data_IF_312471263015
#
_entry.id   IF_312471263015
#
_cell.length_a   1.000
_cell.length_b   1.000
_cell.length_c   1.000
_cell.angle_alpha   90.00
_cell.angle_beta   90.00
_cell.angle_gamma   90.00
#
_symmetry.space_group_name_H-M   'P 1'
#
loop_
_entity.id
_entity.type
_entity.pdbx_description
1 polymer ?
#
# COMPACT_ATOMS: atom_id res chain seq x y z
N UNK A 1 -77.46 -12.69 -17.42
CA UNK A 1 -76.73 -12.68 -18.62
C UNK A 1 -75.13 -12.48 -18.89
N UNK A 2 -74.35 -13.45 -18.46
CA UNK A 2 -73.00 -13.31 -19.26
C UNK A 2 -71.84 -12.61 -18.84
N UNK A 3 -70.64 -12.57 -17.99
CA UNK A 3 -70.07 -13.71 -19.11
C UNK A 3 -68.62 -14.04 -18.03
N UNK A 4 -68.39 -15.32 -17.78
CA UNK A 4 -67.36 -16.00 -16.90
C UNK A 4 -66.11 -16.40 -18.40
N UNK A 5 -64.92 -15.57 -18.10
CA UNK A 5 -63.79 -16.39 -19.42
C UNK A 5 -63.14 -17.34 -18.66
N UNK A 6 -63.27 -18.87 -19.55
CA UNK A 6 -62.24 -19.90 -19.28
C UNK A 6 -61.43 -19.77 -18.97
N UNK A 7 -61.00 -21.07 -18.12
CA UNK A 7 -59.21 -21.08 -17.37
C UNK A 7 -58.81 -21.29 -19.02
N UNK A 8 -57.60 -21.24 -19.32
CA UNK A 8 -56.59 -22.05 -20.25
C UNK A 8 -56.21 -22.97 -19.72
N UNK A 9 -56.07 -24.76 -20.53
CA UNK A 9 -55.30 -25.34 -20.39
C UNK A 9 -53.83 -25.64 -19.80
N UNK A 10 -53.64 -26.35 -19.03
CA UNK A 10 -52.23 -26.52 -18.52
C UNK A 10 -51.40 -27.36 -19.40
N UNK A 11 -51.71 -27.58 -20.52
CA UNK A 11 -51.12 -28.82 -21.11
C UNK A 11 -49.68 -27.80 -22.11
N UNK A 12 -49.74 -26.37 -22.36
CA UNK A 12 -49.26 -25.57 -23.07
C UNK A 12 -48.06 -24.99 -22.29
N UNK A 13 -47.67 -24.78 -21.20
CA UNK A 13 -46.77 -24.80 -20.16
C UNK A 13 -45.72 -25.49 -20.47
N UNK A 14 -45.40 -26.79 -19.95
CA UNK A 14 -44.87 -27.88 -20.29
C UNK A 14 -43.75 -27.84 -21.21
N UNK A 15 -44.72 -28.11 -22.12
CA UNK A 15 -44.08 -28.46 -23.82
C UNK A 15 -42.92 -26.77 -24.21
N UNK A 16 -43.63 -25.91 -23.35
CA UNK A 16 -42.87 -24.30 -23.44
C UNK A 16 -41.78 -24.02 -23.06
N UNK A 17 -42.11 -24.52 -21.74
CA UNK A 17 -40.93 -24.62 -20.34
C UNK A 17 -39.85 -25.39 -20.81
N UNK A 18 -40.40 -26.98 -21.42
CA UNK A 18 -39.08 -27.65 -22.06
C UNK A 18 -38.54 -27.34 -22.94
N UNK A 19 -39.25 -26.65 -24.13
CA UNK A 19 -38.64 -25.71 -25.07
C UNK A 19 -37.75 -24.83 -24.82
N UNK A 20 -38.00 -23.79 -24.05
CA UNK A 20 -37.10 -22.71 -23.47
C UNK A 20 -36.12 -23.46 -22.93
N UNK A 21 -36.18 -23.92 -21.93
CA UNK A 21 -34.82 -24.61 -21.21
C UNK A 21 -33.92 -25.17 -22.15
N UNK A 22 -34.25 -25.71 -22.85
CA UNK A 22 -33.91 -26.89 -24.38
C UNK A 22 -32.97 -25.60 -24.85
N UNK A 23 -34.17 -24.35 -25.23
CA UNK A 23 -33.03 -23.26 -26.44
C UNK A 23 -31.92 -22.85 -25.87
N UNK A 24 -32.54 -22.37 -24.44
CA UNK A 24 -31.07 -21.61 -23.98
C UNK A 24 -29.49 -22.84 -23.01
N UNK A 25 -30.15 -23.99 -24.00
CA UNK A 25 -28.86 -24.60 -23.76
C UNK A 25 -28.18 -25.36 -24.81
N UNK A 26 -28.51 -24.27 -25.89
CA UNK A 26 -27.27 -24.43 -27.05
C UNK A 26 -26.41 -23.71 -26.67
N UNK A 27 -24.91 -24.22 -26.24
CA UNK A 27 -23.79 -23.94 -26.48
C UNK A 27 -23.44 -22.14 -26.44
N UNK A 28 -22.89 -21.67 -25.74
CA UNK A 28 -21.92 -21.03 -25.51
C UNK A 28 -20.32 -22.18 -25.12
N UNK A 29 -19.73 -22.03 -26.43
CA UNK A 29 -18.87 -23.23 -26.01
C UNK A 29 -18.35 -22.64 -24.91
N UNK A 30 -18.35 -23.00 -24.03
CA UNK A 30 -17.30 -23.18 -22.83
C UNK A 30 -16.57 -24.29 -22.95
N UNK A 31 -14.90 -23.70 -23.13
CA UNK A 31 -14.18 -24.36 -22.85
C UNK A 31 -14.10 -25.51 -21.71
N UNK A 32 -13.69 -27.27 -22.18
CA UNK A 32 -13.90 -28.13 -21.28
C UNK A 32 -13.52 -27.70 -19.44
N UNK A 33 -12.47 -26.73 -19.47
CA UNK A 33 -11.82 -26.14 -19.02
C UNK A 33 -12.89 -25.53 -17.89
N UNK A 34 -13.45 -24.43 -18.44
CA UNK A 34 -14.90 -23.37 -17.63
C UNK A 34 -15.77 -24.49 -17.50
N UNK A 35 -15.95 -25.56 -17.88
CA UNK A 35 -17.42 -26.48 -17.44
C UNK A 35 -16.89 -26.76 -16.74
N UNK A 36 -15.68 -27.91 -16.25
CA UNK A 36 -15.05 -28.46 -15.26
C UNK A 36 -15.15 -27.64 -13.70
N UNK A 37 -14.52 -26.44 -14.02
CA UNK A 37 -14.90 -25.48 -12.71
C UNK A 37 -16.08 -25.20 -12.42
N UNK A 38 -16.80 -24.76 -13.30
CA UNK A 38 -17.96 -24.68 -13.11
C UNK A 38 -18.77 -25.49 -12.08
N UNK A 39 -18.29 -26.53 -12.60
CA UNK A 39 -18.85 -28.28 -12.02
C UNK A 39 -18.60 -28.15 -10.43
N UNK A 40 -16.89 -27.91 -10.30
CA UNK A 40 -16.28 -28.11 -9.50
C UNK A 40 -16.86 -26.85 -7.74
N UNK A 41 -17.05 -25.52 -8.74
CA UNK A 41 -17.39 -24.51 -7.77
C UNK A 41 -18.99 -24.71 -7.30
N UNK A 42 -19.85 -25.08 -7.93
CA UNK A 42 -21.52 -25.20 -7.68
C UNK A 42 -21.85 -26.36 -6.61
N UNK A 43 -20.67 -27.54 -7.17
CA UNK A 43 -20.30 -28.84 -5.38
C UNK A 43 -20.21 -27.76 -4.38
N UNK A 44 -18.96 -27.47 -4.65
CA UNK A 44 -17.88 -26.57 -3.20
C UNK A 44 -19.07 -25.22 -2.20
N UNK A 45 -19.66 -24.31 -3.25
CA UNK A 45 -20.65 -23.49 -2.97
C UNK A 45 -21.24 -24.56 -1.88
N UNK A 46 -22.16 -25.53 -2.51
CA UNK A 46 -23.34 -26.15 -1.79
C UNK A 46 -22.70 -26.84 0.02
N UNK A 47 -21.54 -27.27 -0.37
CA UNK A 47 -21.13 -28.09 0.75
C UNK A 47 -20.83 -26.69 1.77
N UNK A 48 -20.44 -25.55 1.37
CA UNK A 48 -20.09 -24.84 2.43
C UNK A 48 -21.43 -24.00 2.80
N UNK A 49 -22.79 -24.11 1.98
CA UNK A 49 -23.79 -23.54 2.75
C UNK A 49 -24.90 -24.46 3.36
N UNK A 50 -24.41 -25.76 3.38
CA UNK A 50 -24.34 -27.05 4.57
C UNK A 50 -23.88 -26.84 6.01
N UNK A 51 -22.55 -26.65 5.67
CA UNK A 51 -21.84 -26.66 7.01
C UNK A 51 -20.79 -25.30 7.34
N UNK A 52 -21.51 -23.99 7.11
CA UNK A 52 -20.65 -22.56 7.24
C UNK A 52 -19.80 -22.49 8.69
N UNK A 53 -20.10 -22.62 9.75
CA UNK A 53 -19.79 -22.58 11.03
C UNK A 53 -17.81 -23.14 11.00
N UNK A 54 -18.80 -25.14 10.34
CA UNK A 54 -16.93 -25.84 10.06
C UNK A 54 -16.49 -24.93 9.77
N UNK A 55 -16.48 -24.56 8.31
CA UNK A 55 -15.40 -23.34 7.34
C UNK A 55 -14.84 -22.36 8.21
N UNK A 56 -15.80 -21.90 8.81
CA UNK A 56 -15.27 -20.28 9.41
C UNK A 56 -14.27 -20.92 10.19
N UNK A 57 -14.60 -21.87 11.40
CA UNK A 57 -14.03 -22.69 12.54
C UNK A 57 -12.19 -22.72 11.98
N UNK A 58 -12.26 -23.36 10.78
CA UNK A 58 -11.04 -24.17 10.48
C UNK A 58 -10.13 -23.01 9.83
N UNK A 59 -11.14 -21.51 8.96
CA UNK A 59 -10.18 -20.77 8.64
C UNK A 59 -9.44 -19.85 9.68
N UNK A 60 -10.50 -19.53 11.45
CA UNK A 60 -9.62 -18.65 12.26
C UNK A 60 -8.55 -19.70 12.43
N UNK A 61 -9.45 -20.74 12.94
CA UNK A 61 -8.04 -21.73 13.56
C UNK A 61 -6.91 -21.77 13.03
N UNK A 62 -6.96 -22.09 11.76
CA UNK A 62 -5.53 -22.34 10.57
C UNK A 62 -4.72 -20.12 10.39
N UNK A 63 -6.21 -19.34 10.68
CA UNK A 63 -5.01 -17.50 10.68
C UNK A 63 -4.37 -18.08 11.90
N UNK A 64 -4.70 -18.31 12.98
CA UNK A 64 -4.53 -18.30 14.40
C UNK A 64 -3.01 -18.61 14.53
N UNK A 65 -3.07 -20.05 13.78
CA UNK A 65 -1.79 -21.23 14.02
C UNK A 65 -0.43 -20.39 13.04
N UNK A 66 -0.78 -19.56 12.06
CA UNK A 66 -0.05 -19.29 10.79
C UNK A 66 0.20 -17.60 11.53
N UNK A 67 -0.34 -17.14 12.38
CA UNK A 67 -0.32 -15.80 13.40
C UNK A 67 1.00 -16.27 14.55
N UNK A 68 0.78 -17.03 14.98
CA UNK A 68 1.48 -17.61 16.50
C UNK A 68 3.04 -17.27 16.18
N UNK A 69 3.58 -17.24 14.85
CA UNK A 69 4.79 -17.36 14.81
C UNK A 69 5.00 -15.77 14.84
N UNK A 70 4.41 -15.23 14.48
CA UNK A 70 5.10 -13.40 14.40
C UNK A 70 5.56 -12.85 15.74
N UNK A 71 4.96 -13.17 16.64
CA UNK A 71 5.45 -12.82 17.68
C UNK A 71 6.82 -13.03 18.45
N UNK A 72 7.64 -14.18 17.31
CA UNK A 72 8.29 -15.42 17.99
C UNK A 72 9.46 -14.84 16.97
N UNK A 73 9.38 -14.13 16.28
CA UNK A 73 9.82 -13.79 15.12
C UNK A 73 10.87 -12.75 15.08
N UNK A 74 12.35 -12.63 15.33
CA UNK A 74 13.20 -11.51 15.27
C UNK A 74 13.37 -11.07 14.38
N UNK A 75 12.67 -9.44 14.59
CA UNK A 75 12.66 -8.53 13.80
C UNK A 75 14.17 -8.36 13.41
N UNK A 76 15.14 -8.04 12.50
CA UNK A 76 16.32 -7.61 11.64
C UNK A 76 16.28 -6.76 10.67
N UNK A 77 17.16 -5.56 11.33
CA UNK A 77 16.71 -4.22 9.78
C UNK A 77 18.70 -4.17 9.41
N UNK A 78 18.93 -5.34 8.72
CA UNK A 78 20.19 -5.43 7.83
C UNK A 78 20.35 -4.72 6.52
N UNK A 79 20.71 -4.07 6.42
CA UNK A 79 21.14 -3.56 4.90
C UNK A 79 21.77 -4.19 3.72
N UNK A 80 22.74 -5.38 4.14
CA UNK A 80 23.08 -6.79 3.74
C UNK A 80 22.32 -7.48 2.69
N UNK A 81 20.96 -7.64 3.68
CA UNK A 81 19.75 -8.12 3.83
C UNK A 81 19.32 -8.61 1.49
N UNK A 82 19.11 -6.80 1.32
CA UNK A 82 19.05 -6.59 -0.37
C UNK A 82 20.35 -7.12 -0.95
N UNK A 83 21.34 -8.06 -0.58
CA UNK A 83 22.04 -8.57 -1.49
C UNK A 83 22.10 -10.25 -1.27
N UNK A 84 21.99 -11.02 -2.36
CA UNK A 84 21.81 -12.02 -2.48
C UNK A 84 22.86 -13.02 -1.67
N UNK A 85 22.33 -14.33 -0.82
CA UNK A 85 22.98 -14.88 0.08
C UNK A 85 24.31 -15.77 -0.81
N UNK A 86 24.22 -15.80 -1.97
CA UNK A 86 25.89 -16.52 -2.28
C UNK A 86 26.14 -15.21 -3.33
N UNK A 87 26.06 -14.32 -3.03
CA UNK A 87 26.77 -12.77 -4.25
C UNK A 87 28.18 -13.26 -3.76
N UNK A 88 28.82 -12.92 -5.01
CA UNK A 88 30.78 -13.15 -4.91
C UNK A 88 30.80 -11.53 -4.01
N UNK A 89 30.05 -10.44 -4.10
CA UNK A 89 30.34 -9.32 -3.08
C UNK A 89 29.72 -8.99 -1.71
N UNK A 90 29.39 -10.47 -1.41
CA UNK A 90 29.48 -11.20 0.34
C UNK A 90 30.44 -11.83 1.23
N UNK A 91 31.20 -12.24 0.10
CA UNK A 91 32.24 -12.90 0.26
C UNK A 91 33.63 -12.33 0.16
N UNK A 92 33.58 -11.22 -0.82
CA UNK A 92 34.94 -10.63 -1.05
C UNK A 92 34.67 -9.59 0.50
N UNK A 93 33.04 -8.90 0.80
CA UNK A 93 32.97 -8.20 2.00
C UNK A 93 33.85 -8.89 3.28
N UNK A 94 33.37 -10.08 3.28
CA UNK A 94 33.77 -10.64 4.52
C UNK A 94 35.22 -11.19 4.44
N UNK A 95 35.92 -11.53 3.68
CA UNK A 95 37.26 -11.02 3.45
C UNK A 95 38.15 -9.83 3.68
N UNK A 96 37.24 -8.82 3.04
CA UNK A 96 37.48 -7.33 3.17
C UNK A 96 37.55 -7.38 4.81
N UNK A 97 36.36 -7.60 5.62
CA UNK A 97 35.95 -7.14 6.88
C UNK A 97 37.52 -7.84 7.72
N UNK A 98 37.41 -9.11 7.60
CA UNK A 98 37.79 -10.25 8.04
C UNK A 98 39.97 -9.54 7.88
N UNK A 99 40.04 -8.81 7.34
CA UNK A 99 41.40 -7.71 6.81
C UNK A 99 41.48 -6.52 7.71
N UNK A 100 40.41 -6.05 7.07
CA UNK A 100 40.29 -3.82 7.26
C UNK A 100 39.45 -3.99 8.81
N UNK A 101 38.65 -4.89 9.12
CA UNK A 101 37.78 -4.37 10.64
C UNK A 101 38.22 -4.69 11.56
N UNK A 102 39.72 -5.27 11.89
CA UNK A 102 40.15 -5.44 13.26
C UNK A 102 40.03 -4.46 14.42
N UNK A 103 39.48 -3.05 14.03
CA UNK A 103 38.98 -2.02 15.15
C UNK A 103 37.50 -1.85 14.89
N UNK A 104 36.71 -2.70 14.47
CA UNK A 104 35.33 -2.72 13.99
C UNK A 104 34.87 -2.00 12.61
N UNK A 105 33.52 -1.71 12.38
CA UNK A 105 33.25 -1.11 10.94
C UNK A 105 33.19 0.57 11.11
N UNK A 106 33.74 1.11 10.32
CA UNK A 106 33.91 2.69 10.16
C UNK A 106 32.38 2.91 10.05
N UNK A 107 32.29 3.99 10.96
CA UNK A 107 30.63 4.80 11.08
C UNK A 107 31.08 5.93 10.60
N UNK A 108 30.14 6.39 9.63
CA UNK A 108 30.81 7.95 9.33
C UNK A 108 29.68 8.94 9.12
N UNK A 109 29.87 10.09 9.52
CA UNK A 109 28.48 10.73 9.94
C UNK A 109 29.01 12.19 8.77
N UNK A 110 27.83 12.48 8.33
CA UNK A 110 27.94 13.27 7.09
C UNK A 110 27.17 14.69 7.67
N UNK A 111 27.28 15.61 7.54
CA UNK A 111 26.45 17.14 8.59
C UNK A 111 27.45 17.85 7.09
N UNK A 112 25.48 17.79 6.18
CA UNK A 112 25.64 18.79 5.33
C UNK A 112 24.93 20.35 5.43
N UNK A 113 26.20 21.16 5.31
CA UNK A 113 25.96 22.87 5.90
C UNK A 113 25.57 23.94 4.85
N UNK A 114 24.25 24.20 4.79
CA UNK A 114 24.05 25.09 3.83
C UNK A 114 23.66 26.63 3.75
N UNK A 115 23.83 27.55 3.23
CA UNK A 115 23.36 28.67 3.89
C UNK A 115 21.84 29.16 4.21
N UNK A 116 22.22 29.86 5.08
CA UNK A 116 20.48 30.17 6.17
C UNK A 116 19.51 30.97 4.51
N UNK A 117 20.23 31.60 3.83
CA UNK A 117 19.55 32.34 2.70
C UNK A 117 19.44 31.67 1.56
N UNK A 118 17.88 31.60 0.88
CA UNK A 118 17.64 30.81 -0.05
C UNK A 118 18.54 31.53 -1.13
N UNK A 119 19.30 30.38 -2.24
CA UNK A 119 20.30 31.00 -3.16
C UNK A 119 21.21 31.76 -2.33
N UNK A 120 21.97 31.80 -1.14
CA UNK A 120 23.11 32.09 -0.25
C UNK A 120 24.23 31.23 -0.87
N UNK A 121 25.16 31.78 -0.61
CA UNK A 121 26.82 31.70 -1.10
C UNK A 121 27.54 30.91 0.17
N UNK A 122 27.87 29.52 0.14
CA UNK A 122 28.76 28.98 1.56
C UNK A 122 30.14 29.35 1.31
N UNK A 123 30.58 30.11 0.74
CA UNK A 123 31.96 30.54 0.35
C UNK A 123 31.85 32.15 0.68
N UNK A 124 31.44 32.20 1.94
CA UNK A 124 31.10 33.57 2.71
C UNK A 124 32.11 33.83 3.76
N UNK A 125 32.62 34.77 4.43
CA UNK A 125 33.45 34.75 5.55
C UNK A 125 32.60 34.21 6.75
N UNK A 126 31.53 34.71 6.66
CA UNK A 126 30.55 34.41 7.90
C UNK A 126 30.23 32.85 8.10
N UNK A 127 29.48 32.74 6.72
CA UNK A 127 29.22 31.30 6.50
C UNK A 127 30.37 30.22 6.69
N UNK A 128 31.15 30.37 6.44
CA UNK A 128 32.43 29.77 7.06
C UNK A 128 32.77 29.61 8.36
N UNK A 129 32.79 30.44 9.07
CA UNK A 129 33.20 31.27 10.64
C UNK A 129 31.96 30.38 11.16
N UNK A 130 31.04 30.58 10.89
CA UNK A 130 30.03 29.84 11.47
C UNK A 130 30.36 27.84 11.31
N UNK A 131 30.55 27.90 10.10
CA UNK A 131 31.09 26.20 10.10
C UNK A 131 32.23 25.98 10.72
N UNK A 132 33.12 26.21 10.86
CA UNK A 132 34.10 26.22 11.77
C UNK A 132 33.87 25.95 13.13
N UNK A 133 33.47 27.12 13.57
CA UNK A 133 32.80 27.01 14.90
C UNK A 133 31.48 25.52 15.00
N UNK A 134 31.20 24.99 14.27
CA UNK A 134 30.54 23.84 14.56
C UNK A 134 31.28 22.90 14.45
N UNK A 135 32.21 23.08 13.63
CA UNK A 135 33.24 21.46 13.75
C UNK A 135 34.20 21.71 14.80
N UNK A 136 34.39 22.87 15.73
CA UNK A 136 34.89 22.95 17.18
C UNK A 136 34.51 22.43 18.24
N UNK A 137 33.25 22.78 18.19
CA UNK A 137 31.97 22.59 18.44
C UNK A 137 31.39 20.86 18.53
N UNK A 138 31.46 20.22 17.38
CA UNK A 138 31.61 19.46 16.81
C UNK A 138 32.93 17.65 17.84
N UNK A 139 34.06 18.93 17.30
CA UNK A 139 35.15 18.26 17.45
C UNK A 139 35.18 17.56 19.09
N UNK A 140 35.64 18.93 19.85
CA UNK A 140 36.08 18.83 20.93
C UNK A 140 34.83 19.27 22.22
N UNK A 141 33.67 19.85 21.80
CA UNK A 141 33.33 20.59 23.07
C UNK A 141 31.86 19.09 23.07
N UNK A 142 31.08 18.29 22.18
CA UNK A 142 30.98 17.68 22.42
C UNK A 142 31.25 16.72 22.93
N UNK A 143 30.67 16.19 24.40
CA UNK A 143 30.98 15.03 24.98
C UNK A 143 29.93 14.01 25.28
N UNK A 144 30.16 12.59 24.87
CA UNK A 144 29.28 11.74 24.93
C UNK A 144 30.03 11.04 26.31
N UNK A 145 29.10 10.15 27.02
CA UNK A 145 29.18 9.58 28.14
C UNK A 145 29.22 7.84 27.75
N UNK A 146 30.67 7.74 28.23
CA UNK A 146 30.45 6.20 27.95
C UNK A 146 30.26 5.56 29.41
N UNK A 147 29.57 4.74 29.14
CA UNK A 147 28.47 3.72 30.24
C UNK A 147 29.58 2.53 30.70
N UNK A 148 30.69 2.42 29.82
CA UNK A 148 31.38 1.05 30.27
C UNK A 148 32.46 1.98 31.09
N UNK A 149 33.02 3.25 31.14
CA UNK A 149 34.44 3.60 31.25
C UNK A 149 34.24 4.61 32.50
N UNK A 150 33.20 5.22 32.54
CA UNK A 150 32.04 6.25 33.46
C UNK A 150 33.28 7.37 33.45
N UNK A 151 33.02 7.65 32.05
CA UNK A 151 33.94 9.03 31.53
C UNK A 151 33.07 9.34 30.74
N UNK A 152 33.69 10.92 30.23
CA UNK A 152 33.08 11.35 29.49
C UNK A 152 34.04 12.02 28.07
N UNK A 153 33.43 11.67 26.60
CA UNK A 153 34.46 11.57 25.61
C UNK A 153 34.21 12.30 24.75
N UNK A 154 35.11 13.53 24.15
CA UNK A 154 34.92 14.51 22.73
C UNK A 154 35.11 13.19 21.51
N UNK A 155 34.72 13.65 20.36
CA UNK A 155 34.77 13.11 19.08
C UNK A 155 36.56 12.96 19.20
N UNK A 156 36.78 13.87 19.30
CA UNK A 156 38.38 13.78 18.89
C UNK A 156 39.39 12.85 20.08
N UNK A 157 38.63 11.95 21.25
CA UNK A 157 39.04 11.17 22.00
C UNK A 157 38.93 9.65 21.61
N UNK A 158 38.12 9.63 20.98
CA UNK A 158 37.71 8.09 20.61
C UNK A 158 37.49 8.10 18.71
N UNK A 159 37.74 8.84 18.12
CA UNK A 159 37.94 8.89 16.75
C UNK A 159 39.69 8.45 16.18
N UNK A 160 39.48 7.13 15.46
CA UNK A 160 41.03 6.84 15.21
C UNK A 160 40.94 6.97 13.54
N UNK A 161 40.63 6.73 12.43
CA UNK A 161 40.77 7.06 11.20
C UNK A 161 39.94 8.84 10.72
N UNK A 162 40.85 9.24 10.03
CA UNK A 162 40.30 10.36 9.50
C UNK A 162 39.77 11.61 9.96
N UNK A 163 40.15 12.17 11.86
CA UNK A 163 39.61 12.23 12.45
C UNK A 163 39.76 13.86 11.96
N UNK A 164 41.05 14.62 11.20
CA UNK A 164 41.29 15.52 10.88
C UNK A 164 40.69 15.97 8.95
N UNK A 165 39.73 15.17 9.25
CA UNK A 165 38.98 14.92 6.75
C UNK A 165 38.82 16.36 6.59
N UNK A 166 37.96 17.12 8.02
CA UNK A 166 37.79 18.40 7.53
C UNK A 166 38.91 19.62 8.09
N UNK A 167 40.33 19.79 8.36
CA UNK A 167 41.09 20.41 8.23
C UNK A 167 41.22 21.12 7.20
N UNK A 168 40.84 21.05 5.65
CA UNK A 168 40.88 21.82 4.69
C UNK A 168 40.00 23.08 4.59
N UNK A 169 38.64 23.12 5.46
CA UNK A 169 38.32 23.63 5.50
C UNK A 169 38.10 24.63 6.46
N UNK A 170 38.77 24.08 7.38
CA UNK A 170 39.81 25.25 8.62
C UNK A 170 40.89 26.37 7.45
N UNK A 171 41.37 25.63 7.23
CA UNK A 171 42.53 25.88 6.24
C UNK A 171 42.00 26.93 5.16
N UNK A 172 40.85 26.58 4.28
CA UNK A 172 40.28 27.36 3.18
C UNK A 172 39.80 28.66 3.87
N UNK A 173 38.91 28.87 5.18
CA UNK A 173 38.56 29.91 5.52
C UNK A 173 39.56 30.62 6.22
N UNK A 174 40.96 30.27 6.45
CA UNK A 174 41.84 30.77 7.37
C UNK A 174 42.78 31.94 6.25
N UNK A 175 42.44 30.98 5.01
CA UNK A 175 42.61 31.50 3.86
C UNK A 175 42.20 32.87 3.32
N UNK A 176 41.03 32.80 3.66
CA UNK A 176 40.11 33.47 3.16
C UNK A 176 39.82 34.88 3.71
N UNK A 177 40.06 34.89 5.82
CA UNK A 177 40.48 35.70 6.31
C UNK A 177 41.98 36.83 6.33
N UNK A 178 42.80 35.83 5.41
CA UNK A 178 44.01 36.14 5.23
C UNK A 178 44.23 37.54 4.13
N UNK A 179 43.11 36.38 2.68
CA UNK A 179 43.20 37.66 1.83
C UNK A 179 42.20 38.97 2.05
N UNK A 180 41.22 38.90 2.71
CA UNK A 180 40.21 40.11 3.29
C UNK A 180 40.70 41.02 3.94
N UNK A 181 42.19 40.19 4.96
CA UNK A 181 42.45 41.36 5.63
C UNK A 181 44.03 41.96 4.97
N UNK A 182 44.68 41.27 4.43
CA UNK A 182 45.99 41.49 4.25
C UNK A 182 46.09 42.19 2.44
N UNK A 183 44.45 42.22 1.92
CA UNK A 183 44.60 42.04 -0.07
C UNK A 183 45.51 41.45 -0.50
N UNK A 184 45.23 41.29 -1.78
CA UNK A 184 46.38 40.53 -2.39
C UNK A 184 47.59 40.51 -3.21
N UNK A 185 48.03 42.13 -2.97
CA UNK A 185 49.20 42.71 -2.98
C UNK A 185 50.49 41.78 -2.21
N UNK A 186 50.55 41.21 -1.00
CA UNK A 186 51.49 40.38 -0.30
C UNK A 186 51.34 39.06 0.06
N UNK A 187 50.48 38.09 -0.73
CA UNK A 187 50.24 36.97 -0.79
C UNK A 187 50.36 35.58 -2.04
N UNK A 188 51.47 35.73 -2.22
CA UNK A 188 51.91 34.93 -3.19
C UNK A 188 52.19 33.60 -2.96
N UNK A 189 51.67 33.08 -1.60
CA UNK A 189 51.45 31.80 -1.05
C UNK A 189 49.90 31.75 -0.64
N UNK A 190 49.06 31.99 -1.38
CA UNK A 190 47.85 31.77 -1.01
C UNK A 190 46.68 32.25 -2.31
N UNK A 191 46.35 30.70 -2.67
CA UNK A 191 45.15 30.58 -3.90
C UNK A 191 43.89 29.86 -3.19
N UNK A 192 43.00 30.79 -3.87
CA UNK A 192 41.56 29.84 -2.94
C UNK A 192 41.14 29.18 -3.96
N UNK A 193 41.67 28.55 -5.14
CA UNK A 193 41.00 28.01 -6.12
C UNK A 193 40.05 26.69 -5.84
N UNK A 194 39.25 25.88 -6.68
CA UNK A 194 39.12 24.97 -6.77
C UNK A 194 39.39 23.99 -8.10
N UNK A 195 39.45 22.50 -7.92
CA UNK A 195 39.37 21.76 -6.83
C UNK A 195 40.07 21.70 -5.84
N UNK A 196 41.63 22.42 -5.91
CA UNK A 196 42.47 22.58 -5.40
C UNK A 196 42.52 23.96 -4.69
N UNK A 197 42.80 24.39 -3.51
CA UNK A 197 43.08 25.47 -2.89
C UNK A 197 44.79 25.59 -2.07
N UNK A 198 45.43 26.10 -2.11
CA UNK A 198 47.04 26.84 -1.94
C UNK A 198 46.80 27.67 -0.26
N UNK A 199 46.85 27.30 0.63
CA UNK A 199 47.06 27.89 1.56
C UNK A 199 49.00 27.99 2.23
N UNK A 200 49.39 28.70 2.51
CA UNK A 200 50.94 28.97 2.67
C UNK A 200 51.82 27.77 1.73
N UNK A 201 51.81 27.94 0.99
CA UNK A 201 52.37 26.98 0.09
C UNK A 201 51.86 25.80 0.38
N UNK A 202 50.59 24.98 1.07
CA UNK A 202 50.36 23.63 1.14
C UNK A 202 49.34 23.82 0.04
N UNK A 203 49.37 22.79 -0.62
CA UNK A 203 47.76 22.04 -1.58
C UNK A 203 46.99 21.73 -1.22
N UNK A 204 45.53 21.60 -0.75
CA UNK A 204 44.43 21.17 -0.39
C UNK A 204 43.74 20.92 -1.17
N UNK A 205 43.01 19.90 -0.97
CA UNK A 205 41.60 19.50 -1.78
C UNK A 205 40.73 19.41 -0.95
N UNK A 206 39.66 20.01 -1.69
CA UNK A 206 38.18 20.62 -1.59
C UNK A 206 37.11 20.09 -2.21
N UNK A 207 37.43 19.20 -3.13
CA UNK A 207 36.07 18.65 -3.89
C UNK A 207 35.30 17.68 -2.56
N UNK A 208 36.05 17.46 -1.81
CA UNK A 208 35.23 16.39 -0.52
C UNK A 208 34.47 17.00 -0.26
N UNK A 209 34.87 18.24 0.42
CA UNK A 209 33.87 18.93 0.73
C UNK A 209 32.92 20.20 0.74
N UNK A 210 33.16 20.56 -0.88
CA UNK A 210 32.16 21.52 -1.28
C UNK A 210 31.46 20.75 -2.52
N UNK A 211 30.25 21.03 -1.95
CA UNK A 211 28.99 19.88 -3.29
C UNK A 211 28.48 21.06 -4.33
N UNK A 212 28.47 20.70 -5.83
CA UNK A 212 27.46 21.08 -6.38
C UNK A 212 25.99 20.71 -6.45
N UNK A 213 25.17 21.35 -6.44
CA UNK A 213 24.19 20.89 -6.55
C UNK A 213 23.86 20.36 -7.79
N UNK A 214 24.03 18.98 -7.54
CA UNK A 214 23.34 18.27 -8.81
C UNK A 214 22.08 16.96 -8.34
N UNK A 215 20.93 17.35 -7.84
CA UNK A 215 20.16 16.62 -7.54
C UNK A 215 18.99 15.91 -8.44
N UNK A 216 19.08 14.81 -9.36
CA UNK A 216 18.13 14.82 -10.36
C UNK A 216 18.38 12.95 -10.70
N UNK A 217 17.90 12.98 -9.44
CA UNK A 217 17.54 11.24 -9.43
C UNK A 217 16.31 10.60 -9.60
N UNK A 218 15.25 11.71 -9.23
CA UNK A 218 13.68 11.25 -9.00
C UNK A 218 12.98 11.30 -10.38
N UNK A 219 13.80 11.67 -11.34
CA UNK A 219 13.17 12.02 -12.95
C UNK A 219 13.19 10.49 -13.74
N UNK A 220 13.56 9.54 -13.49
CA UNK A 220 13.83 8.43 -14.04
C UNK A 220 12.93 7.00 -13.51
N UNK A 221 12.11 7.46 -12.89
CA UNK A 221 11.21 6.35 -12.30
C UNK A 221 9.75 6.35 -12.60
N UNK A 222 9.56 7.75 -13.31
CA UNK A 222 7.85 8.44 -13.48
C UNK A 222 7.02 7.35 -14.84
N UNK A 223 8.48 6.60 -15.91
CA UNK A 223 8.15 6.16 -16.97
C UNK A 223 7.68 4.70 -16.45
N UNK A 224 7.81 4.16 -15.61
CA UNK A 224 7.58 2.84 -15.19
C UNK A 224 6.14 2.42 -14.37
N UNK A 225 5.90 3.78 -13.64
CA UNK A 225 4.99 4.04 -12.97
C UNK A 225 3.63 4.42 -13.89
N UNK A 226 3.20 5.19 -15.16
CA UNK A 226 2.80 5.52 -16.10
C UNK A 226 2.56 4.32 -16.97
N UNK A 227 3.60 3.08 -17.50
CA UNK A 227 2.84 2.09 -17.80
C UNK A 227 2.24 1.01 -17.01
N UNK A 228 2.47 1.31 -15.88
CA UNK A 228 1.63 0.69 -14.87
C UNK A 228 0.01 0.22 -14.79
N UNK A 229 0.16 1.79 -14.87
CA UNK A 229 -1.28 2.53 -14.84
C UNK A 229 -2.25 2.50 -15.90
N UNK A 230 -1.71 2.48 -17.06
CA UNK A 230 -1.81 2.76 -18.26
C UNK A 230 -2.63 0.65 -18.75
N UNK A 231 -1.93 -0.14 -18.13
CA UNK A 231 -1.72 -1.65 -17.86
C UNK A 231 -3.47 -1.85 -17.29
N UNK A 232 -3.19 -1.56 -16.34
CA UNK A 232 -4.60 -1.51 -15.31
C UNK A 232 -5.66 -0.64 -15.49
N UNK A 233 -5.89 0.33 -16.34
CA UNK A 233 -6.56 0.85 -17.05
C UNK A 233 -7.35 0.32 -18.18
N UNK A 234 -6.35 -0.69 -18.74
CA UNK A 234 -7.08 -1.24 -20.37
C UNK A 234 -7.52 -2.45 -19.60
N UNK A 235 -7.44 -3.10 -18.45
CA UNK A 235 -7.67 -4.13 -18.04
C UNK A 235 -9.49 -3.68 -17.19
N UNK A 236 -9.46 -3.25 -16.52
CA UNK A 236 -10.33 -2.42 -16.37
C UNK A 236 -11.35 -2.07 -17.16
N UNK A 237 -11.00 -1.30 -18.12
CA UNK A 237 -11.86 -1.69 -19.31
C UNK A 237 -12.33 -2.94 -20.21
N UNK A 238 -11.79 -3.71 -20.55
CA UNK A 238 -12.14 -5.23 -20.93
C UNK A 238 -13.10 -6.05 -19.35
N UNK A 239 -12.77 -5.35 -18.48
CA UNK A 239 -13.88 -6.00 -17.38
C UNK A 239 -15.04 -5.46 -17.96
N UNK A 240 -15.50 -3.99 -17.74
CA UNK A 240 -16.62 -3.67 -17.88
C UNK A 240 -17.84 -3.89 -19.59
N UNK A 241 -16.62 -3.78 -20.50
CA UNK A 241 -17.09 -4.97 -21.82
C UNK A 241 -17.74 -6.02 -21.83
N UNK A 242 -17.46 -7.14 -20.36
CA UNK A 242 -18.60 -8.29 -20.57
C UNK A 242 -19.74 -8.05 -20.02
N UNK A 243 -20.14 -6.41 -19.33
CA UNK A 243 -20.96 -6.09 -18.24
C UNK A 243 -22.34 -5.99 -18.94
N UNK A 244 -22.46 -5.47 -20.17
CA UNK A 244 -23.67 -4.66 -21.21
C UNK A 244 -24.24 -5.75 -22.06
N UNK A 245 -24.74 -6.76 -21.87
CA UNK A 245 -25.57 -7.66 -22.49
C UNK A 245 -26.44 -8.28 -22.42
N UNK A 246 -26.75 -8.25 -20.65
CA UNK A 246 -28.32 -8.84 -20.58
C UNK A 246 -29.26 -7.70 -19.40
N UNK A 247 -29.62 -6.69 -20.11
CA UNK A 247 -30.82 -6.36 -19.34
C UNK A 247 -32.01 -6.34 -19.76
N UNK A 248 -33.33 -7.14 -20.01
CA UNK A 248 -34.66 -6.75 -19.51
C UNK A 248 -35.55 -8.39 -19.98
N UNK A 249 -36.05 -8.39 -18.60
CA UNK A 249 -37.52 -8.46 -18.55
C UNK A 249 -38.39 -9.35 -16.98
N UNK A 250 -39.10 -9.01 -16.81
CA UNK A 250 -39.70 -9.05 -15.09
C UNK A 250 -40.54 -10.40 -14.39
N UNK A 251 -40.49 -10.60 -13.46
CA UNK A 251 -41.66 -10.63 -12.21
C UNK A 251 -42.17 -11.99 -12.63
N UNK A 252 -42.98 -12.89 -11.63
CA UNK A 252 -42.54 -12.68 -9.98
C UNK A 252 -42.80 -14.04 -9.66
N UNK A 253 -43.11 -14.16 -8.52
CA UNK A 253 -42.89 -15.07 -7.43
C UNK A 253 -44.03 -16.61 -6.95
N UNK A 254 -43.50 -17.43 -6.58
CA UNK A 254 -44.23 -18.05 -5.98
C UNK A 254 -43.13 -19.47 -5.45
N UNK A 255 -43.13 -19.93 -4.58
CA UNK A 255 -43.50 -20.02 -3.06
C UNK A 255 -42.80 -20.36 -1.73
N UNK A 256 -42.64 -19.95 -0.61
CA UNK A 256 -41.88 -20.34 0.89
C UNK A 256 -41.28 -21.36 1.00
N UNK A 257 -41.43 -22.83 0.56
CA UNK A 257 -40.82 -23.69 1.10
C UNK A 257 -39.70 -24.35 0.58
N UNK A 258 -38.95 -23.75 -0.54
CA UNK A 258 -37.69 -23.91 -1.37
C UNK A 258 -36.35 -22.97 -0.54
N UNK A 259 -36.51 -22.53 0.62
CA UNK A 259 -35.35 -21.73 0.57
C UNK A 259 -33.64 -22.14 1.09
N UNK A 260 -34.06 -23.19 1.88
CA UNK A 260 -32.43 -23.88 1.48
C UNK A 260 -31.78 -24.56 0.79
N UNK A 261 -33.26 -24.84 -0.71
CA UNK A 261 -32.36 -25.30 -2.40
C UNK A 261 -32.62 -24.30 -2.53
N UNK A 262 -33.13 -23.12 -2.63
CA UNK A 262 -32.97 -21.68 -3.40
C UNK A 262 -31.54 -20.84 -2.83
N UNK A 263 -31.27 -20.83 -1.81
CA UNK A 263 -29.81 -20.33 -1.14
C UNK A 263 -28.47 -21.32 -1.82
N UNK A 264 -28.90 -22.26 -1.66
CA UNK A 264 -28.02 -23.48 -2.25
C UNK A 264 -27.86 -23.36 -4.03
N UNK A 265 -28.73 -22.98 -4.55
CA UNK A 265 -28.90 -22.86 -5.93
C UNK A 265 -28.22 -21.68 -6.16
N UNK A 266 -29.01 -20.73 -5.75
CA UNK A 266 -28.62 -19.31 -5.68
C UNK A 266 -26.69 -18.96 -5.49
N UNK A 267 -26.57 -19.78 -4.12
CA UNK A 267 -24.75 -19.43 -3.91
C UNK A 267 -24.02 -20.39 -5.02
N UNK A 268 -24.69 -21.48 -5.58
CA UNK A 268 -24.38 -22.09 -6.89
C UNK A 268 -23.70 -21.59 -8.17
N UNK A 269 -25.33 -20.64 -8.51
CA UNK A 269 -24.83 -19.78 -9.10
C UNK A 269 -23.91 -18.84 -9.38
N UNK A 270 -24.07 -18.22 -8.09
CA UNK A 270 -23.28 -16.70 -7.97
C UNK A 270 -21.58 -17.47 -8.21
N UNK A 271 -21.33 -18.46 -7.66
CA UNK A 271 -19.58 -18.83 -7.45
C UNK A 271 -19.80 -19.49 -8.62
N UNK A 272 -20.52 -19.86 -9.66
CA UNK A 272 -20.31 -19.83 -11.40
C UNK A 272 -19.89 -18.70 -11.82
N UNK A 273 -21.19 -17.97 -11.65
CA UNK A 273 -20.53 -16.81 -12.20
C UNK A 273 -19.19 -15.86 -12.30
N UNK A 274 -19.42 -15.46 -10.57
CA UNK A 274 -18.10 -15.01 -10.32
C UNK A 274 -16.53 -15.71 -9.51
N UNK A 275 -16.81 -16.91 -9.54
CA UNK A 275 -15.86 -18.09 -9.43
C UNK A 275 -14.88 -18.19 -10.07
N UNK A 276 -15.17 -18.21 -11.52
CA UNK A 276 -14.04 -18.16 -12.59
C UNK A 276 -13.38 -17.15 -13.20
N UNK A 277 -13.67 -15.96 -12.71
CA UNK A 277 -13.28 -14.93 -12.31
C UNK A 277 -12.19 -14.49 -11.64
N UNK A 278 -12.78 -14.85 -10.35
CA UNK A 278 -11.66 -14.95 -9.18
C UNK A 278 -10.90 -15.78 -9.07
N UNK A 279 -10.78 -16.93 -9.48
CA UNK A 279 -9.65 -18.01 -10.03
C UNK A 279 -8.88 -17.36 -10.67
N UNK A 280 -9.06 -17.27 -12.16
CA UNK A 280 -8.10 -16.41 -13.07
C UNK A 280 -7.06 -15.34 -12.41
N UNK A 281 -7.93 -14.69 -11.74
CA UNK A 281 -7.16 -13.38 -11.67
C UNK A 281 -6.45 -13.85 -10.14
N UNK A 282 -6.68 -14.92 -9.48
CA UNK A 282 -5.56 -15.49 -8.22
C UNK A 282 -4.51 -16.00 -8.57
N UNK A 283 -5.00 -17.28 -9.87
CA UNK A 283 -3.56 -18.00 -10.61
C UNK A 283 -2.93 -16.97 -10.92
N UNK A 284 -3.06 -16.02 -12.17
CA UNK A 284 -2.36 -15.10 -12.70
C UNK A 284 -1.43 -14.30 -11.38
N UNK A 285 -2.12 -14.11 -10.43
CA UNK A 285 -1.02 -13.64 -9.18
C UNK A 285 -0.56 -14.24 -8.50
N UNK A 286 -0.70 -15.28 -8.15
CA UNK A 286 -0.01 -16.49 -7.62
C UNK A 286 1.22 -16.85 -8.17
N UNK A 287 0.72 -17.01 -9.90
CA UNK A 287 1.78 -17.39 -10.73
C UNK A 287 3.21 -16.08 -10.74
N UNK A 288 2.43 -15.04 -10.64
CA UNK A 288 3.29 -13.62 -10.89
C UNK A 288 4.26 -13.72 -9.75
N UNK A 289 3.69 -13.73 -8.31
CA UNK A 289 4.67 -13.93 -7.60
C UNK A 289 5.84 -15.15 -6.81
N UNK A 290 4.67 -16.49 -7.79
CA UNK A 290 5.85 -17.39 -7.68
C UNK A 290 7.81 -17.50 -8.67
N UNK A 291 7.36 -16.36 -9.90
CA UNK A 291 8.19 -16.05 -10.37
C UNK A 291 8.81 -15.25 -9.50
N UNK A 292 8.27 -14.12 -8.82
CA UNK A 292 9.30 -13.30 -8.09
C UNK A 292 10.19 -14.50 -7.08
N UNK A 293 9.59 -15.27 -6.49
CA UNK A 293 9.85 -15.87 -5.66
C UNK A 293 11.22 -17.11 -5.69
N UNK A 294 11.84 -16.84 -7.32
CA UNK A 294 13.05 -17.34 -7.87
C UNK A 294 13.84 -16.24 -8.10
N UNK A 295 13.68 -14.96 -7.45
CA UNK A 295 14.80 -13.82 -7.21
C UNK A 295 15.69 -14.26 -6.29
N UNK A 296 16.94 -13.84 -6.67
CA UNK A 296 18.12 -14.26 -5.57
C UNK A 296 18.09 -13.37 -4.85
N UNK A 297 17.31 -12.49 -4.79
CA UNK A 297 17.48 -11.75 -3.45
C UNK A 297 16.67 -11.74 -2.20
N UNK A 298 17.00 -11.81 -0.96
CA UNK A 298 16.51 -12.64 -0.07
C UNK A 298 14.56 -12.00 0.51
N UNK A 299 14.80 -10.59 0.30
CA UNK A 299 14.11 -10.00 0.81
C UNK A 299 12.73 -9.80 -0.01
N UNK A 300 12.77 -9.76 -2.04
CA UNK A 300 11.91 -9.96 -2.88
C UNK A 300 11.47 -11.64 -3.00
N UNK A 301 12.35 -12.32 -2.44
CA UNK A 301 12.21 -13.83 -2.26
C UNK A 301 11.29 -14.10 -1.57
N UNK A 302 11.13 -13.46 0.06
CA UNK A 302 10.17 -14.04 0.87
C UNK A 302 8.78 -13.00 0.93
N UNK A 303 8.95 -11.90 0.25
CA UNK A 303 8.10 -11.33 0.13
C UNK A 303 6.99 -11.77 -0.99
N UNK A 304 8.10 -12.40 -2.00
CA UNK A 304 7.04 -12.96 -3.18
C UNK A 304 6.65 -14.74 -2.58
N UNK A 305 6.98 -14.68 -1.91
CA UNK A 305 6.61 -16.07 -1.14
C UNK A 305 5.70 -16.03 -0.19
N UNK A 306 5.38 -15.35 0.73
CA UNK A 306 4.56 -14.15 1.43
C UNK A 306 3.29 -14.11 0.68
N UNK A 307 3.53 -13.27 -0.20
CA UNK A 307 2.07 -12.83 -0.89
C UNK A 307 1.66 -14.19 -1.62
N UNK A 308 2.24 -14.71 -2.25
CA UNK A 308 2.11 -15.93 -3.16
C UNK A 308 1.00 -16.91 -2.15
N UNK A 309 1.74 -17.61 -1.10
CA UNK A 309 0.89 -18.29 -0.01
C UNK A 309 -0.39 -17.68 0.63
N UNK A 310 -0.33 -15.96 0.43
CA UNK A 310 -1.16 -15.40 1.21
C UNK A 310 -2.43 -15.25 0.41
N UNK A 311 -2.39 -14.78 -0.84
CA UNK A 311 -3.38 -15.24 -1.81
C UNK A 311 -4.09 -16.28 -1.86
N UNK A 312 -3.27 -17.54 -2.34
CA UNK A 312 -3.94 -18.62 -2.27
C UNK A 312 -4.60 -19.07 -1.18
N UNK A 313 -3.95 -18.37 0.22
CA UNK A 313 -4.92 -19.09 1.10
C UNK A 313 -6.49 -18.26 1.41
N UNK A 314 -6.50 -16.90 0.92
CA UNK A 314 -7.32 -15.59 0.82
C UNK A 314 -8.53 -16.91 -0.57
N UNK A 315 -7.77 -17.16 -1.54
CA UNK A 315 -8.55 -18.00 -2.23
C UNK A 315 -9.57 -18.77 -2.03
N UNK A 316 -9.20 -19.96 -1.22
CA UNK A 316 -9.25 -21.05 -0.36
C UNK A 316 -10.74 -20.36 0.99
N UNK A 317 -10.58 -19.47 1.25
CA UNK A 317 -10.80 -18.34 2.22
C UNK A 317 -11.75 -17.57 1.71
N UNK A 318 -12.41 -17.76 0.56
CA UNK A 318 -13.06 -16.29 0.00
C UNK A 318 -14.61 -15.81 0.45
N UNK A 319 -14.83 -14.82 1.37
CA UNK A 319 -15.98 -14.37 2.17
C UNK A 319 -16.97 -13.94 1.01
N UNK A 320 -18.27 -14.20 1.60
CA UNK A 320 -19.63 -14.22 0.98
C UNK A 320 -19.87 -12.93 0.79
N UNK A 321 -20.10 -12.80 -0.74
CA UNK A 321 -20.58 -11.21 -0.59
C UNK A 321 -22.03 -11.36 -1.66
N UNK A 322 -22.61 -10.66 -0.73
CA UNK A 322 -24.14 -10.52 -1.07
C UNK A 322 -24.53 -9.73 -1.76
N UNK A 323 -24.78 -9.56 -3.08
CA UNK A 323 -25.41 -8.58 -4.27
C UNK A 323 -26.92 -8.44 -4.65
N UNK A 324 -27.53 -7.44 -4.34
CA UNK A 324 -28.62 -7.28 -4.50
C UNK A 324 -29.29 -6.25 -6.15
N UNK A 325 -29.75 -7.78 -6.55
CA UNK A 325 -29.85 -7.59 -8.08
C UNK A 325 -31.24 -6.24 -8.50
N UNK A 326 -31.65 -6.22 -7.26
CA UNK A 326 -32.78 -4.90 -7.42
C UNK A 326 -32.98 -4.07 -6.26
N UNK A 327 -32.01 -2.97 -6.02
CA UNK A 327 -32.31 -2.42 -5.06
C UNK A 327 -33.71 -1.39 -5.56
N UNK A 328 -34.92 -1.47 -4.67
CA UNK A 328 -36.02 -0.46 -5.02
C UNK A 328 -35.12 0.77 -4.71
N UNK A 329 -36.62 1.70 -5.11
CA UNK A 329 -36.10 2.92 -4.78
C UNK A 329 -36.46 3.71 -3.78
N UNK A 330 -35.04 3.83 -3.52
CA UNK A 330 -34.61 4.53 -1.93
C UNK A 330 -35.46 6.01 -1.63
N UNK A 331 -36.01 6.72 -2.72
CA UNK A 331 -36.67 7.99 -2.32
C UNK A 331 -38.11 7.41 -1.30
N UNK A 332 -38.55 6.25 -1.82
CA UNK A 332 -39.57 5.99 -1.28
C UNK A 332 -39.38 5.62 0.20
N UNK A 333 -40.05 6.07 1.12
CA UNK A 333 -39.76 5.94 2.62
C UNK A 333 -39.89 4.48 3.43
N UNK A 334 -40.98 4.05 2.79
CA UNK A 334 -41.30 2.50 3.00
C UNK A 334 -40.41 1.78 2.42
N UNK A 335 -39.52 1.75 1.67
CA UNK A 335 -38.38 0.93 1.14
C UNK A 335 -36.98 0.98 1.92
N UNK A 336 -36.78 2.30 2.20
CA UNK A 336 -35.56 2.66 3.35
C UNK A 336 -36.33 1.75 4.63
N UNK A 337 -37.19 2.00 5.26
CA UNK A 337 -37.20 0.87 6.21
C UNK A 337 -37.17 -0.13 6.20
N UNK A 338 -37.10 -0.94 5.30
CA UNK A 338 -37.32 -1.97 5.00
C UNK A 338 -35.83 -2.74 4.58
N UNK A 339 -34.87 -1.89 4.06
CA UNK A 339 -33.41 -2.07 4.27
C UNK A 339 -32.83 -1.67 5.53
N UNK A 340 -33.27 -0.74 6.25
CA UNK A 340 -32.85 -0.66 7.41
C UNK A 340 -32.57 -1.74 8.47
N UNK A 341 -34.37 -2.17 8.19
CA UNK A 341 -35.19 -3.32 9.15
C UNK A 341 -33.69 -4.53 8.30
N UNK A 342 -33.40 -4.72 7.57
CA UNK A 342 -32.83 -6.11 6.88
C UNK A 342 -31.17 -5.97 7.53
N UNK A 343 -30.52 -4.71 7.69
CA UNK A 343 -29.17 -4.29 7.93
C UNK A 343 -29.27 -4.25 9.54
N UNK A 344 -30.43 -4.13 10.35
CA UNK A 344 -30.17 -4.19 12.02
C UNK A 344 -30.66 -6.05 12.34
N UNK A 345 -31.44 -6.75 11.42
CA UNK A 345 -31.20 -7.86 11.54
C UNK A 345 -30.02 -8.89 11.61
N UNK A 346 -29.23 -7.97 10.66
CA UNK A 346 -28.02 -8.94 10.05
C UNK A 346 -26.69 -7.85 11.82
N UNK A 347 -26.96 -7.51 12.05
CA UNK A 347 -26.70 -6.29 13.30
C UNK A 347 -26.92 -7.15 14.60
N UNK A 348 -27.70 -7.55 14.51
CA UNK A 348 -28.47 -8.60 15.87
C UNK A 348 -27.95 -9.88 15.58
N UNK A 349 -27.59 -10.58 14.87
CA UNK A 349 -26.91 -11.80 15.31
C UNK A 349 -26.13 -12.20 16.29
N UNK A 350 -25.73 -13.11 17.36
CA UNK A 350 -25.46 -13.33 18.31
C UNK A 350 -24.04 -13.32 17.92
N UNK A 351 -23.20 -13.16 17.20
CA UNK A 351 -21.70 -13.16 16.75
C UNK A 351 -21.74 -12.05 15.43
N UNK A 352 -22.54 -10.79 15.37
CA UNK A 352 -22.12 -9.57 14.98
C UNK A 352 -21.55 -8.40 16.31
N UNK A 353 -20.54 -7.89 15.37
CA UNK A 353 -19.61 -7.18 16.36
C UNK A 353 -20.95 -5.53 16.60
N UNK A 354 -21.91 -5.96 16.18
CA UNK A 354 -22.91 -4.62 16.28
C UNK A 354 -23.29 -3.64 15.29
N UNK A 355 -24.14 -2.51 14.97
CA UNK A 355 -23.91 -1.47 14.72
C UNK A 355 -22.57 -0.66 14.25
N UNK A 356 -22.55 -0.36 15.10
CA UNK A 356 -21.01 0.36 15.19
C UNK A 356 -19.41 -0.22 14.24
N UNK A 357 -19.59 -1.35 13.79
CA UNK A 357 -18.93 -2.03 13.06
C UNK A 357 -19.67 -1.83 11.42
N UNK A 358 -21.06 -1.42 11.52
CA UNK A 358 -21.56 -1.56 9.86
C UNK A 358 -21.56 -0.58 9.31
N UNK A 359 -20.70 -0.36 8.48
CA UNK A 359 -20.50 0.97 7.07
C UNK A 359 -21.85 1.14 6.56
N UNK A 360 -22.77 1.68 6.59
CA UNK A 360 -24.23 2.14 5.73
C UNK A 360 -24.25 3.08 5.70
N UNK A 361 -23.95 3.46 4.33
CA UNK A 361 -23.98 4.58 3.36
C UNK A 361 -25.69 5.11 3.62
N UNK A 362 -26.54 4.60 3.31
CA UNK A 362 -27.60 5.17 3.77
C UNK A 362 -27.81 5.79 4.91
N UNK A 363 -27.58 5.66 6.14
CA UNK A 363 -27.70 6.28 7.29
C UNK A 363 -27.13 7.36 7.57
N UNK A 364 -25.72 7.89 6.54
CA UNK A 364 -25.04 8.64 6.53
C UNK A 364 -25.57 9.79 5.97
N UNK A 365 -26.44 8.93 4.42
CA UNK A 365 -27.24 9.96 3.46
C UNK A 365 -28.08 11.36 4.41
N UNK A 366 -28.89 9.64 4.92
CA UNK A 366 -30.12 10.37 5.79
C UNK A 366 -29.86 11.88 6.95
N UNK A 367 -28.68 11.24 7.91
CA UNK A 367 -28.05 12.26 8.48
C UNK A 367 -27.40 13.45 7.89
N UNK A 368 -26.70 13.47 6.87
CA UNK A 368 -26.82 14.59 5.78
C UNK A 368 -28.06 15.67 5.81
N UNK A 369 -29.17 14.69 5.07
CA UNK A 369 -30.21 15.33 4.66
C UNK A 369 -30.84 16.23 6.02
N UNK A 370 -30.90 15.45 6.84
CA UNK A 370 -31.50 16.06 7.97
C UNK A 370 -31.02 17.65 8.44
N UNK A 371 -29.61 17.26 8.61
CA UNK A 371 -28.47 18.44 8.42
C UNK A 371 -28.76 19.73 7.71
N UNK A 372 -29.09 19.59 6.51
CA UNK A 372 -28.96 20.64 5.70
C UNK A 372 -30.52 21.54 5.50
N UNK A 373 -31.72 20.25 5.57
CA UNK A 373 -32.87 20.95 6.32
C UNK A 373 -32.88 21.58 7.53
N UNK A 374 -32.45 21.38 8.73
CA UNK A 374 -32.13 22.50 10.33
C UNK A 374 -31.58 23.34 9.64
N UNK A 375 -30.73 23.55 9.17
CA UNK A 375 -30.00 24.71 8.54
C UNK A 375 -31.03 25.91 7.69
N UNK A 376 -32.57 25.34 6.85
CA UNK A 376 -33.19 26.22 5.89
C UNK A 376 -34.68 26.38 7.65
N UNK A 377 -34.57 26.19 9.09
CA UNK A 377 -35.46 26.26 9.86
C UNK A 377 -35.20 27.12 10.70
N UNK A 378 -33.92 28.18 10.49
CA UNK A 378 -33.61 29.32 10.98
C UNK A 378 -34.21 30.12 10.71
N UNK A 379 -35.44 31.15 11.63
CA UNK A 379 -35.91 32.46 11.41
C UNK A 379 -34.89 33.32 10.96
N UNK A 380 -35.27 34.04 9.86
CA UNK A 380 -34.59 34.97 9.72
C UNK A 380 -35.39 36.38 9.60
N UNK A 381 -35.65 36.68 10.65
CA UNK A 381 -36.28 38.03 11.48
C UNK A 381 -35.30 38.70 12.36
N UNK A 382 -34.23 38.33 12.94
CA UNK A 382 -33.66 38.88 14.09
C UNK A 382 -32.50 39.99 13.79
N UNK A 383 -32.12 39.93 12.54
CA UNK A 383 -30.78 41.24 12.35
C UNK A 383 -31.38 42.47 11.25
N UNK A 384 -32.43 43.13 11.98
CA UNK A 384 -32.33 44.25 11.87
C UNK A 384 -32.92 45.22 12.55
N UNK A 385 -32.00 45.54 13.61
CA UNK A 385 -31.71 46.82 14.04
C UNK A 385 -30.44 46.67 15.21
N UNK A 386 -29.40 47.51 15.04
CA UNK A 386 -28.60 48.33 15.45
C UNK A 386 -27.47 49.14 14.66
N UNK A 387 -28.15 49.93 14.09
CA UNK A 387 -27.15 51.05 13.69
C UNK A 387 -27.50 51.96 14.75
N UNK A 388 -25.91 52.30 15.77
CA UNK A 388 -26.77 53.67 16.94
C UNK A 388 -25.43 53.27 17.22
#
# INVERSE_FOLDING_TARGET
MNNIPSIPQVGNVEGKLKNKILRNKTCSDETLFVGILNAVFRKFGQIISIHPWLFIGTSLLLTIFCSLKIPFTKMTNDVADFTPYGARARKESGVYEAFFSNKGDPVVLFVLITAKRKGGNMLGVHELEDTVQLLNIVNDQFKVEDIQKNNNLSFSDFCDNFCTINEPVRHFHSGLLLERNFGNSSLDHIDLGYPITTVLGRQLHMDPHFFDEVVRAGLTLLPFLIIGFVIMVIMEKNIKKQLEIEENEENNFEKEKEEQKLIQQLMGDVMVDTGASITITTLTNVLAFAIGAFTPTPEIRLFSIGNAIAITIVYIYQVCLVFVNRPGNFSEPTQRIKWHSLVADFEALPSSVGSFSTKFWLRDYEQFVESDNNDESAPLDDLVSFEG
#
